data_IF_388661855196
#
_entry.id   IF_388661855196
#
_cell.length_a   1.000
_cell.length_b   1.000
_cell.length_c   1.000
_cell.angle_alpha   90.00
_cell.angle_beta   90.00
_cell.angle_gamma   90.00
#
_symmetry.space_group_name_H-M   'P 1'
#
loop_
_entity.id
_entity.type
_entity.pdbx_description
1 polymer ?
#
# COMPACT_ATOMS: atom_id res chain seq x y z
N UNK A 1 -3.64 19.59 5.66
CA UNK A 1 -3.45 18.96 4.17
C UNK A 1 -2.08 19.88 3.76
N UNK A 2 -1.40 18.81 4.24
CA UNK A 2 0.05 19.11 4.04
C UNK A 2 0.46 18.35 2.72
N UNK A 3 0.49 19.61 1.72
CA UNK A 3 1.04 19.21 0.47
C UNK A 3 2.47 20.02 0.52
N UNK A 4 3.21 18.50 0.90
CA UNK A 4 5.00 18.56 0.33
C UNK A 4 5.13 16.98 -0.01
N UNK A 5 5.69 17.11 -1.40
CA UNK A 5 5.91 15.99 -2.00
C UNK A 5 6.83 15.50 -1.32
N UNK A 6 6.96 14.28 -0.77
CA UNK A 6 8.36 13.54 -0.22
C UNK A 6 8.97 13.33 -1.33
N UNK A 7 10.39 13.73 -1.31
CA UNK A 7 11.07 13.03 -2.50
C UNK A 7 11.19 10.86 -1.82
N UNK A 8 11.90 10.56 -3.09
CA UNK A 8 11.95 8.69 -2.77
C UNK A 8 12.88 8.50 -1.38
N UNK A 9 13.93 9.34 -0.98
CA UNK A 9 14.93 9.06 0.11
C UNK A 9 14.08 9.46 1.28
N UNK A 10 13.09 10.50 1.24
CA UNK A 10 12.44 10.70 2.75
C UNK A 10 10.89 9.90 2.94
N UNK A 11 10.51 9.51 1.35
CA UNK A 11 9.60 8.33 1.77
C UNK A 11 10.40 7.13 2.10
N UNK A 12 11.05 6.63 1.59
CA UNK A 12 12.46 5.28 1.77
C UNK A 12 12.44 5.32 3.55
N UNK A 13 13.23 6.70 4.15
CA UNK A 13 13.17 7.12 5.30
C UNK A 13 12.56 6.39 6.16
N UNK A 14 10.79 7.43 6.14
CA UNK A 14 9.49 7.69 6.88
C UNK A 14 8.97 5.68 6.49
N UNK A 15 9.29 5.29 5.88
CA UNK A 15 8.93 4.06 5.30
C UNK A 15 9.50 2.63 6.42
N UNK A 16 10.69 3.35 6.61
CA UNK A 16 11.74 2.12 7.06
C UNK A 16 11.94 2.21 8.52
N UNK A 17 11.44 3.69 9.39
CA UNK A 17 11.18 4.06 10.62
C UNK A 17 9.61 3.47 10.92
N UNK A 18 8.29 3.43 9.94
CA UNK A 18 7.32 2.89 10.09
C UNK A 18 7.23 1.91 10.14
N UNK A 19 7.23 0.76 9.29
CA UNK A 19 7.34 -0.68 9.37
C UNK A 19 8.35 -1.50 9.22
N UNK A 20 8.60 -1.81 10.48
CA UNK A 20 10.49 -2.07 10.79
C UNK A 20 10.67 -3.46 10.73
N UNK A 21 12.04 -3.83 10.70
CA UNK A 21 12.57 -5.23 9.78
C UNK A 21 11.81 -6.59 10.43
N UNK A 22 11.17 -6.04 11.89
CA UNK A 22 10.60 -7.60 12.21
C UNK A 22 8.91 -6.79 12.38
N UNK A 23 8.56 -6.21 11.48
CA UNK A 23 7.26 -6.14 11.68
C UNK A 23 6.36 -7.16 10.63
N UNK A 24 5.26 -7.92 10.88
CA UNK A 24 4.87 -8.40 9.89
C UNK A 24 3.65 -7.76 9.33
N UNK A 25 4.32 -7.49 7.68
CA UNK A 25 3.70 -6.50 6.59
C UNK A 25 3.03 -7.68 5.72
N UNK A 26 1.14 -7.01 5.49
CA UNK A 26 0.39 -7.60 4.37
C UNK A 26 0.18 -6.72 3.57
N UNK A 27 -0.58 -7.12 2.37
CA UNK A 27 -0.72 -6.45 1.35
C UNK A 27 -1.77 -6.88 0.57
N UNK A 28 -2.80 -5.45 0.02
CA UNK A 28 -3.88 -5.95 -1.06
C UNK A 28 -4.07 -5.23 -1.62
N UNK A 29 -4.39 -5.60 -3.00
CA UNK A 29 -4.65 -4.54 -4.23
C UNK A 29 -5.57 -4.87 -4.96
N UNK A 30 -5.90 -4.42 -6.17
CA UNK A 30 -7.10 -4.53 -6.80
C UNK A 30 -6.53 -5.18 -7.99
N UNK A 31 -6.79 -6.59 -8.44
CA UNK A 31 -5.98 -7.68 -9.00
C UNK A 31 -6.86 -7.34 -10.12
N UNK A 32 -7.84 -7.87 -10.68
CA UNK A 32 -8.79 -7.95 -11.55
C UNK A 32 -10.13 -7.50 -11.09
N UNK A 33 -11.00 -7.06 -12.23
CA UNK A 33 -12.35 -6.53 -12.01
C UNK A 33 -13.53 -7.85 -12.81
N UNK A 34 -14.49 -8.58 -12.27
CA UNK A 34 -15.20 -9.28 -13.40
C UNK A 34 -16.80 -8.61 -13.66
N UNK A 35 -16.75 -8.57 -15.09
CA UNK A 35 -17.88 -7.61 -15.83
C UNK A 35 -18.40 -8.86 -16.50
N UNK A 36 -19.64 -8.96 -16.41
CA UNK A 36 -20.64 -9.94 -17.46
C UNK A 36 -19.92 -11.40 -17.32
N UNK A 37 -19.67 -11.63 -16.29
CA UNK A 37 -18.50 -13.02 -15.97
C UNK A 37 -17.35 -13.33 -16.83
N UNK A 38 -16.96 -12.46 -17.13
CA UNK A 38 -15.33 -12.46 -17.64
C UNK A 38 -14.70 -11.03 -16.99
N UNK A 39 -12.99 -12.13 -16.29
CA UNK A 39 -12.41 -11.40 -15.73
C UNK A 39 -11.87 -10.32 -16.59
N UNK A 40 -10.96 -9.06 -15.99
CA UNK A 40 -10.41 -8.08 -16.70
C UNK A 40 -9.00 -7.62 -15.82
N UNK A 41 -8.19 -7.65 -16.20
CA UNK A 41 -6.85 -7.39 -15.56
C UNK A 41 -6.65 -5.47 -14.81
N UNK A 42 -6.87 -5.35 -13.91
CA UNK A 42 -6.43 -4.00 -13.52
C UNK A 42 -5.03 -3.22 -13.67
N UNK A 43 -4.14 -4.68 -13.99
CA UNK A 43 -3.03 -4.15 -14.38
C UNK A 43 -2.29 -3.88 -13.63
N UNK A 44 -2.01 -3.89 -12.58
CA UNK A 44 -1.76 -2.97 -11.16
C UNK A 44 0.14 -2.90 -11.00
N UNK A 45 0.79 -4.45 -11.88
CA UNK A 45 2.07 -4.28 -12.40
C UNK A 45 3.35 -4.93 -10.96
N UNK A 46 2.16 -5.18 -9.99
CA UNK A 46 2.31 -5.23 -8.49
C UNK A 46 3.91 -6.52 -8.28
N UNK A 47 3.76 -7.34 -9.39
CA UNK A 47 4.55 -8.53 -8.75
C UNK A 47 5.88 -8.01 -9.83
N UNK A 48 6.07 -7.07 -10.56
CA UNK A 48 7.72 -6.13 -10.86
C UNK A 48 8.29 -5.97 -9.22
N UNK A 49 7.67 -5.51 -8.25
CA UNK A 49 8.13 -4.82 -7.51
C UNK A 49 8.14 -5.51 -6.09
N UNK A 50 6.91 -6.49 -5.97
CA UNK A 50 7.16 -7.08 -5.00
C UNK A 50 6.76 -8.70 -5.10
N UNK A 51 7.47 -9.67 -4.43
CA UNK A 51 7.60 -11.07 -5.13
C UNK A 51 6.60 -11.50 -4.59
N UNK A 52 5.54 -12.37 -5.04
CA UNK A 52 4.49 -12.79 -4.61
C UNK A 52 4.39 -14.44 -5.16
N UNK A 53 4.55 -14.95 -3.74
CA UNK A 53 4.14 -16.74 -3.65
C UNK A 53 2.88 -17.30 -3.48
N UNK A 54 2.37 -16.43 -2.43
CA UNK A 54 0.97 -16.65 -1.53
C UNK A 54 0.10 -16.02 -1.29
N UNK A 55 -0.61 -15.92 -2.41
CA UNK A 55 -1.50 -14.45 -2.98
C UNK A 55 -2.96 -15.69 -2.50
N UNK A 56 -3.75 -14.58 -1.98
CA UNK A 56 -5.49 -15.83 -2.14
C UNK A 56 -6.60 -14.57 -2.88
N UNK A 57 -7.33 -14.95 -3.69
CA UNK A 57 -8.16 -13.98 -3.92
C UNK A 57 -9.59 -13.76 -3.38
N UNK A 58 -9.63 -12.80 -3.16
CA UNK A 58 -11.13 -12.19 -2.48
C UNK A 58 -11.61 -11.61 -3.59
N UNK A 59 -13.19 -11.81 -3.55
CA UNK A 59 -14.46 -11.52 -4.58
C UNK A 59 -15.16 -11.06 -3.98
N UNK A 60 -15.29 -9.52 -4.39
CA UNK A 60 -16.50 -8.80 -3.86
C UNK A 60 -17.25 -8.17 -4.79
N UNK A 61 -18.51 -8.57 -4.42
CA UNK A 61 -19.80 -8.50 -5.50
C UNK A 61 -20.49 -6.65 -5.37
N UNK A 62 -20.32 -6.10 -6.33
CA UNK A 62 -21.33 -5.04 -6.55
C UNK A 62 -23.11 -5.60 -7.17
N UNK A 63 -23.78 -5.54 -6.55
CA UNK A 63 -25.19 -5.92 -6.87
C UNK A 63 -25.78 -5.08 -7.61
N UNK A 64 -25.45 -3.86 -7.49
CA UNK A 64 -25.94 -2.62 -8.18
C UNK A 64 -25.31 -2.57 -9.48
N UNK A 65 -24.37 -3.11 -10.00
CA UNK A 65 -23.46 -2.68 -11.13
C UNK A 65 -22.98 -3.46 -12.18
N UNK A 66 -23.55 -4.92 -11.38
CA UNK A 66 -23.29 -6.54 -12.27
C UNK A 66 -21.33 -6.61 -12.06
N UNK A 67 -20.87 -5.89 -11.68
CA UNK A 67 -19.57 -5.79 -11.23
C UNK A 67 -19.14 -6.91 -10.04
N UNK A 68 -17.96 -7.40 -10.14
CA UNK A 68 -17.01 -7.80 -8.91
C UNK A 68 -15.74 -7.34 -9.13
N UNK A 69 -15.38 -6.68 -7.92
CA UNK A 69 -13.47 -6.69 -7.67
C UNK A 69 -13.05 -7.75 -7.18
N UNK A 70 -11.88 -8.22 -7.79
CA UNK A 70 -11.20 -9.34 -7.02
C UNK A 70 -9.94 -8.80 -6.45
N UNK A 71 -9.81 -8.94 -5.21
CA UNK A 71 -8.61 -8.47 -4.67
C UNK A 71 -7.64 -9.11 -4.16
N UNK A 72 -6.38 -9.13 -4.76
CA UNK A 72 -5.26 -10.32 -4.10
C UNK A 72 -5.14 -10.08 -3.24
N UNK A 73 -4.83 -10.34 -1.99
CA UNK A 73 -4.70 -10.43 -0.58
C UNK A 73 -3.11 -11.32 -0.78
N UNK A 74 -1.59 -10.44 -0.58
CA UNK A 74 -0.50 -11.53 -0.35
C UNK A 74 0.14 -11.10 1.37
N UNK A 75 0.16 -12.21 2.27
CA UNK A 75 0.76 -12.22 3.17
C UNK A 75 2.82 -11.78 3.36
N UNK A 76 3.29 -11.67 4.70
CA UNK A 76 4.55 -11.55 5.07
C UNK A 76 5.29 -11.37 4.20
N UNK A 77 5.24 -10.05 3.18
CA UNK A 77 5.64 -9.52 2.03
C UNK A 77 6.95 -8.31 3.52
N UNK A 78 7.96 -8.33 2.37
CA UNK A 78 8.98 -7.87 2.95
C UNK A 78 8.93 -5.94 2.95
N UNK A 79 9.86 -5.56 3.99
CA UNK A 79 10.32 -4.34 4.39
C UNK A 79 10.63 -3.83 2.58
N UNK A 80 11.60 -4.37 2.91
CA UNK A 80 12.20 -4.23 1.17
C UNK A 80 11.21 -3.83 0.02
N UNK A 81 10.24 -4.92 -0.20
CA UNK A 81 9.12 -4.86 -1.27
C UNK A 81 8.54 -3.65 -1.30
N UNK A 82 7.86 -3.56 0.09
CA UNK A 82 7.09 -2.83 0.41
C UNK A 82 7.78 -0.92 -0.30
N UNK A 83 9.16 -0.86 0.28
CA UNK A 83 9.72 0.03 -0.02
C UNK A 83 10.40 -0.12 -2.21
N UNK A 84 10.66 -0.76 -2.03
CA UNK A 84 10.80 -0.86 -3.74
C UNK A 84 9.20 -0.73 -4.20
N UNK A 85 8.83 -0.90 -3.98
CA UNK A 85 7.26 -0.33 -4.53
C UNK A 85 6.86 1.22 -4.19
N UNK A 86 6.58 1.40 -3.18
CA UNK A 86 6.94 2.84 -3.35
C UNK A 86 7.40 3.80 -3.77
N UNK A 87 8.72 3.46 -3.60
CA UNK A 87 9.71 4.35 -4.52
C UNK A 87 10.29 4.72 -5.68
N UNK A 88 9.84 2.89 -6.64
CA UNK A 88 10.26 2.43 -7.80
C UNK A 88 8.56 2.51 -8.75
N UNK A 89 7.78 2.15 -8.70
CA UNK A 89 6.54 1.85 -8.89
C UNK A 89 6.44 3.67 -9.79
N UNK A 90 5.22 3.71 -10.66
CA UNK A 90 4.85 4.93 -11.34
C UNK A 90 3.31 5.00 -9.99
N UNK A 91 2.91 4.11 -9.11
CA UNK A 91 2.19 4.21 -8.09
C UNK A 91 0.38 3.92 -9.07
N UNK A 92 0.67 3.02 -10.01
CA UNK A 92 -0.85 3.08 -11.09
C UNK A 92 -1.73 2.63 -10.30
N UNK A 93 -1.23 1.22 -8.97
CA UNK A 93 -2.48 0.56 -8.16
C UNK A 93 -2.77 1.02 -7.20
N UNK A 94 -4.01 1.14 -6.68
CA UNK A 94 -4.80 1.00 -5.52
C UNK A 94 -4.38 -0.25 -4.67
N UNK A 95 -3.46 0.04 -3.92
CA UNK A 95 -2.66 -1.02 -2.86
C UNK A 95 -2.77 -0.29 -1.57
N UNK A 96 -3.05 -1.28 -0.43
CA UNK A 96 -2.71 -1.07 0.71
C UNK A 96 -1.97 -1.89 1.20
N UNK A 97 -0.97 -1.47 1.98
CA UNK A 97 -0.09 -2.28 2.86
C UNK A 97 -0.54 -2.01 4.36
N UNK A 98 -0.09 -2.94 5.60
CA UNK A 98 -0.38 -3.41 6.49
C UNK A 98 0.29 -3.90 7.72
N UNK A 99 0.34 -3.42 8.75
CA UNK A 99 0.88 -4.11 9.82
C UNK A 99 -0.42 -4.38 10.45
N UNK A 100 0.12 -4.95 12.53
CA UNK A 100 -0.82 -4.48 13.23
C UNK A 100 -0.73 -2.90 13.93
N UNK A 101 -0.08 -1.94 13.35
CA UNK A 101 0.24 -0.58 13.97
C UNK A 101 -0.34 0.11 13.53
N UNK A 102 0.20 -0.34 11.61
CA UNK A 102 0.03 0.62 10.27
C UNK A 102 -0.91 0.05 9.26
N UNK A 103 -1.67 1.31 8.52
CA UNK A 103 -2.10 1.04 7.47
C UNK A 103 -1.29 2.06 6.71
N UNK A 104 -0.63 2.10 5.47
CA UNK A 104 0.03 2.51 4.31
C UNK A 104 -0.70 2.33 2.78
N UNK A 105 -2.46 3.02 2.65
CA UNK A 105 -2.76 3.22 1.33
C UNK A 105 -1.85 4.30 0.63
N UNK A 106 -1.94 3.23 -0.83
CA UNK A 106 -1.40 4.31 -1.87
C UNK A 106 -2.33 4.24 -3.30
N UNK A 107 -2.00 5.30 -3.49
CA UNK A 107 -3.39 5.63 -5.26
C UNK A 107 -1.90 6.12 -6.02
N UNK A 108 -2.37 6.86 -7.16
CA UNK A 108 -1.94 7.88 -7.85
C UNK A 108 -1.63 8.85 -7.50
N UNK A 109 -2.68 9.20 -6.07
CA UNK A 109 -2.65 10.94 -6.27
C UNK A 109 -2.44 11.24 -4.96
N UNK A 110 -2.49 10.18 -4.00
CA UNK A 110 -1.81 9.82 -2.28
C UNK A 110 -1.45 8.92 -1.87
N UNK A 111 -0.67 8.99 -0.74
CA UNK A 111 0.08 8.01 -0.33
C UNK A 111 -0.53 8.62 1.50
N UNK A 112 -1.21 7.81 1.98
CA UNK A 112 -2.06 7.89 3.35
C UNK A 112 -1.80 7.10 4.34
N UNK A 113 -0.75 7.53 5.44
CA UNK A 113 -0.15 7.07 6.67
C UNK A 113 -1.11 6.97 7.91
N UNK A 114 -2.35 5.78 7.81
CA UNK A 114 -2.83 5.23 8.90
C UNK A 114 -2.32 5.00 10.51
N UNK A 115 -3.00 4.93 11.37
CA UNK A 115 -2.76 4.29 12.26
C UNK A 115 -3.79 4.61 13.65
N UNK A 116 -4.52 3.73 14.42
CA UNK A 116 -5.81 3.86 15.13
C UNK A 116 -4.77 4.52 16.80
N UNK A 117 -3.85 4.05 16.67
CA UNK A 117 -2.95 4.79 18.19
C UNK A 117 -2.53 6.15 18.07
N UNK A 118 -3.26 6.88 19.20
CA UNK A 118 -3.22 8.41 19.03
C UNK A 118 -1.10 8.51 19.41
N UNK A 119 -0.54 7.78 19.74
CA UNK A 119 0.52 7.98 20.57
C UNK A 119 1.53 7.32 18.81
N UNK A 120 1.06 6.70 17.87
CA UNK A 120 1.97 6.26 16.83
C UNK A 120 1.52 7.56 15.71
N UNK A 121 0.37 8.07 15.63
CA UNK A 121 0.18 9.61 14.63
C UNK A 121 0.85 10.57 15.56
N UNK A 122 1.04 10.38 16.46
CA UNK A 122 2.12 11.79 16.92
C UNK A 122 3.34 11.58 16.72
N UNK A 123 4.12 10.54 16.39
CA UNK A 123 5.26 9.64 16.44
C UNK A 123 5.63 10.08 14.85
N UNK A 124 4.11 9.70 13.84
CA UNK A 124 4.12 10.30 12.58
C UNK A 124 4.73 11.47 12.38
N UNK A 125 3.53 12.66 13.10
CA UNK A 125 4.09 14.22 12.67
C UNK A 125 5.40 13.99 12.63
N UNK A 126 5.95 13.78 14.03
CA UNK A 126 7.08 14.21 14.24
C UNK A 126 8.03 13.93 13.22
N UNK A 127 7.70 12.51 12.59
CA UNK A 127 8.67 11.70 11.87
C UNK A 127 8.98 12.53 10.42
N UNK A 128 7.72 13.08 9.71
CA UNK A 128 7.51 13.72 8.79
C UNK A 128 8.11 15.31 9.30
N UNK A 129 8.06 15.92 10.19
CA UNK A 129 8.26 17.38 10.14
C UNK A 129 10.28 16.67 10.50
N UNK A 130 10.37 16.36 10.46
CA UNK A 130 11.76 16.09 10.76
C UNK A 130 12.40 15.63 9.15
N UNK A 131 11.68 15.18 8.60
CA UNK A 131 12.17 14.64 7.39
C UNK A 131 12.01 15.77 6.41
N UNK A 132 11.50 16.49 6.22
CA UNK A 132 10.86 17.80 5.49
C UNK A 132 11.65 19.15 5.91
N UNK A 133 12.13 19.70 7.48
CA UNK A 133 13.59 20.38 7.47
C UNK A 133 14.38 20.40 6.80
N UNK A 134 14.70 19.40 6.16
CA UNK A 134 16.33 19.29 5.56
C UNK A 134 16.55 19.59 4.26
#
# INVERSE_FOLDING_TARGET
MITDTLSATQLKQLLTEVFSNDATIHTIFLSEYMIRNKRKSANPKVGKHIHITNWREVIIWDEEDDVAFIHAHVRNISQESLINYCTKSTLEAYIIFYSEDYLLYVNSDVVDLISEDPMQIEKLRLLHKKTTSK
#
